data_IF_994844536006
#
_entry.id   IF_994844536006
#
_cell.length_a   1.000
_cell.length_b   1.000
_cell.length_c   1.000
_cell.angle_alpha   90.00
_cell.angle_beta   90.00
_cell.angle_gamma   90.00
#
_symmetry.space_group_name_H-M   'P 1'
#
loop_
_entity.id
_entity.type
_entity.pdbx_description
1 polymer ?
#
# COMPACT_ATOMS: atom_id res chain seq x y z
N UNK A 1 -70.86 25.54 -23.17
CA UNK A 1 -71.25 26.29 -22.23
C UNK A 1 -70.31 26.18 -20.65
N UNK A 2 -70.11 27.80 -20.25
CA UNK A 2 -68.96 27.56 -19.23
C UNK A 2 -67.95 27.76 -19.24
N UNK A 3 -66.96 28.83 -19.83
CA UNK A 3 -66.35 30.08 -19.03
C UNK A 3 -65.62 29.11 -18.00
N UNK A 4 -64.14 29.88 -18.11
CA UNK A 4 -63.29 31.21 -18.23
C UNK A 4 -62.09 31.45 -17.63
N UNK A 5 -61.47 32.35 -18.46
CA UNK A 5 -60.05 33.12 -18.19
C UNK A 5 -58.39 32.43 -17.64
N UNK A 6 -57.66 32.26 -18.19
CA UNK A 6 -56.81 33.47 -18.29
C UNK A 6 -55.74 33.75 -17.03
N UNK A 7 -54.78 33.25 -16.83
CA UNK A 7 -53.20 34.34 -16.35
C UNK A 7 -51.79 34.02 -17.34
N UNK A 8 -51.27 34.70 -17.99
CA UNK A 8 -49.72 34.73 -18.77
C UNK A 8 -48.78 34.86 -17.42
N UNK A 9 -47.78 34.11 -17.20
CA UNK A 9 -46.38 34.45 -16.13
C UNK A 9 -45.77 33.88 -17.07
N UNK A 10 -44.90 34.47 -18.16
CA UNK A 10 -43.23 34.68 -18.10
C UNK A 10 -42.60 34.91 -16.56
N UNK A 11 -42.22 34.31 -16.23
CA UNK A 11 -40.87 34.70 -14.94
C UNK A 11 -39.23 33.42 -15.69
N UNK A 12 -38.53 34.59 -16.84
CA UNK A 12 -37.48 34.26 -17.14
C UNK A 12 -36.78 34.14 -16.01
N UNK A 13 -35.91 33.16 -15.02
CA UNK A 13 -34.87 33.62 -14.23
C UNK A 13 -33.26 32.98 -14.67
N UNK A 14 -32.58 34.10 -15.18
CA UNK A 14 -31.04 33.75 -15.62
C UNK A 14 -30.62 33.52 -14.05
N UNK A 15 -30.41 32.30 -13.95
CA UNK A 15 -29.68 31.47 -12.56
C UNK A 15 -27.80 31.78 -13.05
N UNK A 16 -27.30 32.82 -13.26
CA UNK A 16 -26.12 32.77 -13.37
C UNK A 16 -25.15 31.97 -12.15
N UNK A 17 -24.81 30.82 -12.35
CA UNK A 17 -23.80 29.91 -11.65
C UNK A 17 -22.42 30.34 -11.77
N UNK A 18 -21.77 31.18 -10.80
CA UNK A 18 -20.26 31.86 -10.30
C UNK A 18 -20.24 30.60 -9.64
N UNK A 19 -19.16 29.81 -10.52
CA UNK A 19 -18.48 29.06 -9.64
C UNK A 19 -17.20 29.50 -8.96
N UNK A 20 -17.67 29.67 -7.32
CA UNK A 20 -16.43 30.04 -6.48
C UNK A 20 -15.82 28.85 -5.98
N UNK A 21 -14.89 28.35 -6.70
CA UNK A 21 -13.45 27.31 -6.03
C UNK A 21 -12.98 27.79 -4.56
N UNK A 22 -13.36 27.18 -4.00
CA UNK A 22 -13.22 27.43 -2.07
C UNK A 22 -11.93 26.03 -2.28
N UNK A 23 -10.66 27.43 -2.78
CA UNK A 23 -9.21 26.50 -2.02
C UNK A 23 -8.98 26.46 -0.32
N UNK A 24 -8.31 25.10 -0.40
CA UNK A 24 -8.48 25.08 1.77
C UNK A 24 -7.21 26.18 1.38
N UNK A 25 -7.38 26.80 2.49
CA UNK A 25 -6.22 27.66 3.13
C UNK A 25 -5.03 26.69 3.62
N UNK A 26 -3.97 26.63 3.18
CA UNK A 26 -2.76 26.04 3.51
C UNK A 26 -1.87 26.74 4.65
N UNK A 27 -2.46 26.77 6.17
CA UNK A 27 -1.53 28.08 7.09
C UNK A 27 0.05 27.74 6.39
N UNK A 28 0.99 28.55 6.20
CA UNK A 28 2.21 28.18 6.35
C UNK A 28 2.66 29.31 7.16
N UNK A 29 3.43 27.91 8.33
CA UNK A 29 4.42 28.89 9.36
C UNK A 29 5.60 28.77 8.63
N UNK A 30 6.01 30.16 8.17
CA UNK A 30 7.20 30.37 7.63
C UNK A 30 8.49 30.03 8.39
N UNK A 31 9.37 29.41 7.99
CA UNK A 31 10.30 29.04 7.84
C UNK A 31 11.18 28.32 6.90
N UNK A 32 12.01 28.77 6.45
CA UNK A 32 13.02 28.99 5.05
C UNK A 32 12.98 27.54 4.44
N UNK A 33 12.46 27.41 3.27
CA UNK A 33 12.50 25.66 2.18
C UNK A 33 14.00 25.40 2.27
N UNK A 34 14.41 24.48 2.91
CA UNK A 34 14.85 23.63 2.66
C UNK A 34 14.19 22.98 1.60
N UNK A 35 14.77 23.21 0.26
CA UNK A 35 13.86 22.92 -1.17
C UNK A 35 13.54 21.29 -0.59
N UNK A 36 12.33 21.43 -0.43
CA UNK A 36 11.72 19.73 -0.34
C UNK A 36 11.10 19.16 -1.86
N UNK A 37 12.11 18.84 -2.40
CA UNK A 37 11.41 18.11 -3.63
C UNK A 37 10.49 17.31 -3.21
N UNK A 38 9.07 17.43 -3.56
CA UNK A 38 7.92 16.61 -3.40
C UNK A 38 8.14 15.36 -4.34
N UNK A 39 7.93 13.93 -3.89
CA UNK A 39 8.08 13.14 -4.89
C UNK A 39 6.70 12.85 -5.51
N UNK A 40 6.74 11.96 -7.15
CA UNK A 40 5.71 11.59 -7.70
C UNK A 40 4.85 11.09 -6.77
N UNK A 41 3.77 11.00 -7.17
CA UNK A 41 2.79 9.73 -5.88
C UNK A 41 1.99 8.76 -6.96
N UNK A 42 1.75 7.81 -7.00
CA UNK A 42 0.99 6.98 -7.11
C UNK A 42 0.01 6.10 -6.63
N UNK A 43 -1.32 6.00 -6.72
CA UNK A 43 -1.86 5.64 -6.01
C UNK A 43 -3.19 5.10 -6.94
N UNK A 44 -3.67 3.76 -6.36
CA UNK A 44 -5.31 3.51 -7.03
C UNK A 44 -6.12 2.61 -5.80
N UNK A 45 -7.19 2.56 -5.86
CA UNK A 45 -8.48 1.41 -5.67
C UNK A 45 -8.99 1.17 -6.09
N UNK A 46 -9.83 0.03 -6.03
CA UNK A 46 -10.63 -0.48 -6.47
C UNK A 46 -11.07 -2.05 -6.33
N UNK A 47 -12.02 -2.66 -6.56
CA UNK A 47 -12.93 -4.06 -7.00
C UNK A 47 -11.88 -4.88 -7.37
N UNK A 48 -10.69 -4.68 -7.76
CA UNK A 48 -10.31 -5.97 -9.22
C UNK A 48 -8.72 -5.44 -9.61
N UNK A 49 -8.09 -6.12 -10.03
CA UNK A 49 -6.36 -6.12 -10.27
C UNK A 49 -6.19 -4.97 -11.37
N UNK A 50 -7.77 -5.52 -12.28
CA UNK A 50 -7.49 -4.30 -13.14
C UNK A 50 -7.81 -2.99 -12.75
N UNK A 51 -8.49 -2.71 -11.55
CA UNK A 51 -8.99 -1.55 -11.47
C UNK A 51 -7.42 -0.73 -10.90
N UNK A 52 -6.45 -0.90 -10.26
CA UNK A 52 -5.35 -0.18 -9.92
C UNK A 52 -4.13 -0.85 -11.16
N UNK A 53 -4.06 -1.85 -11.89
CA UNK A 53 -3.12 -1.81 -13.29
C UNK A 53 -2.16 -0.98 -13.81
N UNK A 54 -2.89 0.00 -14.30
CA UNK A 54 -3.06 1.65 -15.29
C UNK A 54 -1.77 2.28 -13.86
N UNK A 55 -2.11 2.49 -12.36
CA UNK A 55 -1.11 2.73 -11.52
C UNK A 55 -0.09 1.88 -11.14
N UNK A 56 -0.34 0.96 -11.14
CA UNK A 56 1.12 -0.17 -10.90
C UNK A 56 1.90 -0.04 -12.00
N UNK A 57 1.40 0.08 -13.33
CA UNK A 57 2.21 0.45 -14.58
C UNK A 57 3.02 1.60 -14.85
N UNK A 58 2.26 2.94 -14.12
CA UNK A 58 3.02 3.63 -14.44
C UNK A 58 3.93 3.71 -13.23
N UNK A 59 3.59 3.61 -12.35
CA UNK A 59 4.61 3.19 -10.88
C UNK A 59 5.77 2.56 -12.10
N UNK A 60 5.88 0.85 -12.18
CA UNK A 60 6.88 0.23 -12.86
C UNK A 60 7.32 1.63 -13.80
N UNK A 61 7.04 2.04 -15.06
CA UNK A 61 7.72 2.87 -15.52
C UNK A 61 8.37 4.25 -14.97
N UNK A 62 7.96 4.98 -14.04
CA UNK A 62 8.85 5.68 -12.92
C UNK A 62 10.13 4.99 -12.11
N UNK A 63 9.56 3.98 -11.81
CA UNK A 63 11.04 2.99 -11.38
C UNK A 63 11.90 3.03 -12.12
N UNK A 64 11.99 2.53 -13.43
CA UNK A 64 12.59 2.43 -14.43
C UNK A 64 12.68 1.06 -15.19
N UNK A 65 13.16 0.48 -16.21
CA UNK A 65 13.72 -0.55 -16.78
C UNK A 65 15.13 -1.27 -16.74
N UNK A 66 15.21 -2.37 -16.65
CA UNK A 66 14.51 -3.69 -16.52
C UNK A 66 13.91 -3.85 -15.04
N UNK A 67 12.86 -4.70 -14.79
CA UNK A 67 13.06 -5.90 -13.13
C UNK A 67 14.05 -6.25 -13.58
N UNK A 68 15.06 -6.06 -12.52
CA UNK A 68 16.65 -6.42 -12.22
C UNK A 68 16.44 -7.76 -11.82
N UNK A 69 14.80 -8.84 -11.42
CA UNK A 69 14.96 -9.84 -10.90
C UNK A 69 16.01 -9.92 -9.55
N UNK A 70 16.79 -11.30 -9.67
CA UNK A 70 17.81 -11.72 -9.15
C UNK A 70 19.27 -11.18 -9.47
N UNK A 71 18.98 -10.48 -10.20
CA UNK A 71 20.99 -10.20 -10.42
C UNK A 71 21.65 -9.06 -9.43
N UNK A 72 22.49 -9.64 -9.32
CA UNK A 72 23.55 -8.87 -8.47
C UNK A 72 23.86 -7.32 -8.63
N UNK A 73 23.43 -6.69 -7.43
CA UNK A 73 23.63 -5.27 -7.91
C UNK A 73 24.84 -4.56 -7.39
N UNK A 74 25.11 -3.58 -7.12
CA UNK A 74 24.94 -2.36 -7.50
C UNK A 74 24.07 -2.52 -8.85
N UNK A 75 23.03 -1.98 -9.93
CA UNK A 75 23.10 -2.21 -11.29
C UNK A 75 22.71 -0.64 -11.26
N UNK A 76 22.94 0.21 -12.49
CA UNK A 76 23.03 1.42 -12.74
C UNK A 76 21.70 2.20 -12.78
N UNK A 77 20.49 1.02 -13.40
CA UNK A 77 19.36 1.83 -13.30
C UNK A 77 18.51 0.67 -13.30
N UNK A 78 17.18 0.73 -13.31
CA UNK A 78 16.33 -0.47 -12.74
C UNK A 78 15.67 -0.21 -11.74
N UNK A 79 14.74 -1.74 -11.81
CA UNK A 79 13.78 -1.58 -10.44
C UNK A 79 13.90 -3.07 -10.07
N UNK A 80 13.37 -3.20 -8.47
CA UNK A 80 13.27 -4.76 -8.05
C UNK A 80 11.61 -5.25 -7.91
N UNK A 81 10.84 -5.72 -8.17
CA UNK A 81 9.56 -6.40 -7.43
C UNK A 81 10.02 -7.68 -6.95
N UNK A 82 8.57 -7.84 -5.78
CA UNK A 82 8.88 -8.81 -4.92
C UNK A 82 7.04 -9.26 -5.25
N UNK A 83 7.14 -9.87 -5.85
CA UNK A 83 5.49 -10.60 -6.69
C UNK A 83 5.05 -12.18 -7.05
N UNK A 84 5.98 -12.77 -5.63
CA UNK A 84 5.71 -14.50 -5.47
C UNK A 84 6.09 -14.89 -6.82
N UNK A 85 7.04 -14.86 -7.26
CA UNK A 85 7.56 -15.51 -8.76
C UNK A 85 8.62 -16.95 -8.58
N UNK A 86 8.56 -17.38 -7.09
CA UNK A 86 9.68 -18.38 -6.71
C UNK A 86 9.17 -20.05 -7.60
N UNK A 87 8.14 -20.63 -7.99
CA UNK A 87 7.53 -21.45 -8.09
C UNK A 87 6.91 -22.14 -7.34
N UNK A 88 6.92 -23.73 -7.29
CA UNK A 88 6.47 -24.51 -6.63
C UNK A 88 5.35 -24.65 -6.24
N UNK A 89 4.38 -25.14 -4.95
CA UNK A 89 3.11 -25.41 -4.77
C UNK A 89 2.40 -24.16 -4.43
N UNK A 90 1.65 -23.60 -5.31
CA UNK A 90 0.93 -22.09 -4.26
C UNK A 90 0.03 -22.42 -3.45
N UNK A 91 -0.18 -23.51 -2.41
CA UNK A 91 -1.01 -23.49 -1.30
C UNK A 91 -0.24 -23.64 0.06
N UNK A 92 0.98 -23.61 0.01
CA UNK A 92 1.53 -23.82 1.29
C UNK A 92 1.63 -22.20 2.11
N UNK A 93 1.60 -22.34 3.08
CA UNK A 93 1.82 -21.37 4.22
C UNK A 93 3.25 -21.08 4.49
N UNK A 94 3.89 -20.35 4.29
CA UNK A 94 5.44 -20.10 4.74
C UNK A 94 5.81 -19.16 5.61
N UNK A 95 5.57 -18.84 6.68
CA UNK A 95 6.10 -18.72 7.76
C UNK A 95 8.02 -18.33 8.01
N UNK A 96 7.89 -17.20 7.96
CA UNK A 96 9.31 -16.89 8.70
C UNK A 96 9.38 -16.13 9.82
N UNK A 97 10.52 -16.08 11.04
CA UNK A 97 10.97 -15.26 11.78
C UNK A 97 11.17 -13.53 11.98
N UNK A 98 11.32 -12.89 12.35
CA UNK A 98 11.58 -11.34 12.63
C UNK A 98 12.84 -11.18 12.77
N UNK A 99 14.12 -11.00 12.10
CA UNK A 99 13.75 -10.49 10.60
C UNK A 99 13.12 -11.62 10.03
N UNK A 100 12.82 -11.16 8.86
CA UNK A 100 12.51 -11.97 7.95
C UNK A 100 13.31 -11.69 6.39
N UNK A 101 14.57 -12.61 6.05
CA UNK A 101 15.82 -11.92 5.29
C UNK A 101 15.70 -13.13 3.99
N UNK A 102 14.47 -13.60 3.44
CA UNK A 102 14.42 -14.45 2.37
C UNK A 102 14.31 -13.19 1.03
N UNK A 103 14.29 -12.32 1.30
CA UNK A 103 14.51 -11.35 0.05
C UNK A 103 16.00 -10.39 0.27
N UNK A 104 16.60 -10.27 1.45
CA UNK A 104 17.81 -9.42 1.32
C UNK A 104 18.93 -9.34 0.54
N UNK A 105 19.37 -11.21 0.09
CA UNK A 105 20.14 -11.47 -0.88
C UNK A 105 20.37 -11.10 -2.55
N UNK A 106 18.59 -11.86 -2.98
CA UNK A 106 18.34 -11.90 -3.57
C UNK A 106 17.89 -10.46 -4.68
N UNK A 107 16.86 -9.83 -3.32
CA UNK A 107 16.55 -8.16 -3.87
C UNK A 107 16.81 -7.56 -3.13
N UNK A 108 17.65 -7.43 -2.49
CA UNK A 108 17.84 -6.20 -1.32
C UNK A 108 17.41 -5.67 -0.55
N UNK A 109 16.32 -6.51 -0.04
CA UNK A 109 15.13 -6.33 0.84
C UNK A 109 15.01 -6.67 2.02
N UNK A 110 14.95 -6.04 3.32
CA UNK A 110 14.89 -7.10 4.55
C UNK A 110 13.64 -6.74 5.34
N UNK A 111 12.69 -7.51 5.75
CA UNK A 111 11.69 -7.48 6.27
C UNK A 111 11.24 -7.35 7.62
N UNK A 112 10.94 -6.58 8.32
CA UNK A 112 10.88 -6.42 10.13
C UNK A 112 9.32 -6.36 10.48
N UNK A 113 9.15 -6.91 11.72
CA UNK A 113 7.90 -6.77 11.94
C UNK A 113 7.98 -6.27 13.14
N UNK A 114 8.03 -4.77 13.74
CA UNK A 114 8.69 -4.31 15.05
C UNK A 114 7.55 -4.44 16.56
N UNK A 115 6.51 -4.87 16.06
CA UNK A 115 5.41 -5.02 16.67
C UNK A 115 4.68 -6.33 16.69
N UNK A 116 5.63 -7.20 15.98
CA UNK A 116 5.32 -8.45 15.36
C UNK A 116 6.29 -9.70 15.96
N UNK A 117 6.29 -11.26 15.64
CA UNK A 117 6.80 -12.21 15.80
C UNK A 117 6.97 -12.72 14.70
N UNK A 118 6.76 -12.72 13.43
CA UNK A 118 7.12 -12.98 12.04
C UNK A 118 6.66 -12.50 11.24
N UNK A 119 6.90 -13.20 9.81
CA UNK A 119 6.34 -12.75 8.38
C UNK A 119 5.87 -13.92 8.18
N UNK A 120 4.67 -13.67 7.03
CA UNK A 120 3.77 -15.41 6.42
C UNK A 120 3.90 -14.77 4.76
N UNK A 121 4.38 -15.45 3.86
CA UNK A 121 3.62 -15.63 2.57
C UNK A 121 3.10 -16.80 2.14
N UNK A 122 1.50 -16.54 1.81
CA UNK A 122 0.58 -17.43 1.71
C UNK A 122 -0.54 -17.19 0.81
N UNK A 123 -1.28 -18.21 0.34
CA UNK A 123 -2.83 -17.62 -0.25
C UNK A 123 -3.84 -17.34 0.36
N UNK A 124 -4.80 -16.53 0.56
CA UNK A 124 -6.06 -16.27 1.07
C UNK A 124 -5.80 -17.43 2.20
N UNK A 125 -6.75 -18.62 1.01
CA UNK A 125 -7.06 -19.62 1.73
C UNK A 125 -6.08 -21.16 1.40
N UNK A 126 -6.27 -22.28 1.59
CA UNK A 126 -6.17 -23.16 1.07
C UNK A 126 -6.43 -24.78 2.08
N UNK A 127 -6.27 -25.81 1.42
CA UNK A 127 -6.98 -26.86 2.05
C UNK A 127 -6.56 -27.26 3.34
N UNK A 128 -6.96 -27.20 4.67
CA UNK A 128 -6.15 -27.35 5.95
C UNK A 128 -5.73 -28.50 5.80
N UNK A 129 -6.01 -29.68 5.33
CA UNK A 129 -5.27 -31.17 5.41
C UNK A 129 -4.68 -31.40 4.64
N UNK A 130 -4.62 -30.92 3.30
CA UNK A 130 -3.38 -30.99 2.03
C UNK A 130 -2.33 -30.32 2.41
N UNK A 131 -2.80 -29.09 2.61
CA UNK A 131 -1.50 -27.84 3.07
C UNK A 131 -2.29 -27.31 4.42
N UNK A 132 -1.90 -27.48 5.47
CA UNK A 132 -1.73 -26.91 6.90
C UNK A 132 -0.79 -25.99 7.08
N UNK A 133 -1.36 -24.78 7.62
CA UNK A 133 -2.13 -24.46 8.51
C UNK A 133 -4.06 -24.70 8.00
N UNK A 134 -3.65 -24.31 5.88
CA UNK A 134 -4.59 -23.87 5.39
C UNK A 134 -4.62 -22.37 4.71
N UNK A 135 -3.40 -22.19 4.27
CA UNK A 135 -3.45 -20.79 4.32
C UNK A 135 -3.64 -19.57 5.35
N UNK A 136 -3.47 -18.16 4.83
CA UNK A 136 -3.81 -17.06 5.83
C UNK A 136 -5.22 -17.36 6.81
N UNK A 137 -6.18 -18.07 6.19
CA UNK A 137 -7.25 -18.53 6.92
C UNK A 137 -7.00 -19.10 8.09
N UNK A 138 -5.85 -20.31 7.27
CA UNK A 138 -6.25 -21.02 8.97
C UNK A 138 -4.65 -20.77 9.77
N UNK A 139 -3.75 -19.96 9.37
CA UNK A 139 -2.67 -19.57 10.30
C UNK A 139 -3.43 -18.74 10.96
N UNK A 140 -4.29 -17.77 10.51
CA UNK A 140 -4.93 -16.50 11.53
C UNK A 140 -6.08 -17.04 12.65
N UNK A 141 -6.47 -18.46 11.92
CA UNK A 141 -7.91 -19.05 12.59
C UNK A 141 -9.25 -18.15 12.12
N UNK A 142 -8.83 -18.06 10.72
CA UNK A 142 -10.12 -16.80 10.17
C UNK A 142 -10.46 -17.14 9.03
N UNK A 143 -11.45 -18.26 8.81
CA UNK A 143 -12.34 -18.58 7.52
C UNK A 143 -12.56 -17.50 6.52
N UNK A 144 -12.72 -17.03 7.06
CA UNK A 144 -13.23 -15.13 5.79
C UNK A 144 -12.27 -14.88 5.18
N UNK A 145 -10.94 -14.73 5.54
CA UNK A 145 -9.74 -14.49 4.98
C UNK A 145 -9.91 -15.07 2.98
N UNK A 146 -10.45 -16.14 3.01
CA UNK A 146 -10.69 -16.60 1.47
C UNK A 146 -11.66 -15.43 0.54
N UNK A 147 -12.69 -15.13 1.25
CA UNK A 147 -13.48 -13.86 0.39
C UNK A 147 -13.16 -12.72 0.95
N UNK A 148 -12.51 -11.96 1.96
CA UNK A 148 -11.88 -10.55 1.87
C UNK A 148 -10.77 -9.84 1.65
N UNK A 149 -9.96 -11.38 1.20
CA UNK A 149 -8.47 -11.11 0.68
C UNK A 149 -8.04 -11.49 -0.84
N UNK A 150 -8.04 -10.93 -1.75
CA UNK A 150 -7.99 -10.79 -3.52
C UNK A 150 -5.74 -11.04 -3.82
N UNK A 151 -5.78 -11.18 -4.35
CA UNK A 151 -4.18 -11.20 -5.31
C UNK A 151 -4.56 -9.91 -6.54
N UNK A 152 -3.17 -9.29 -6.29
CA UNK A 152 -2.80 -8.48 -7.65
C UNK A 152 -1.88 -9.31 -8.51
N UNK A 153 -0.92 -10.06 -7.94
CA UNK A 153 0.06 -10.94 -8.47
C UNK A 153 -0.38 -12.11 -7.60
N UNK A 154 -0.79 -13.03 -8.45
CA UNK A 154 -1.28 -14.47 -7.92
C UNK A 154 -0.02 -15.30 -7.59
N UNK A 155 -0.26 -16.20 -6.51
CA UNK A 155 -0.93 -16.43 -5.75
C UNK A 155 -0.47 -16.44 -4.08
N UNK A 156 0.03 -15.70 -3.86
CA UNK A 156 0.29 -15.57 -2.52
C UNK A 156 0.47 -14.01 -1.99
N UNK A 157 -0.08 -14.19 -0.86
CA UNK A 157 0.37 -12.64 -0.27
C UNK A 157 0.65 -12.75 1.39
N UNK A 158 1.23 -11.48 1.48
CA UNK A 158 1.98 -11.22 2.62
C UNK A 158 2.03 -10.44 3.61
N UNK A 159 1.91 -10.96 5.05
CA UNK A 159 1.41 -10.44 6.05
C UNK A 159 2.55 -10.22 7.07
N UNK A 160 2.76 -9.32 8.21
CA UNK A 160 2.97 -9.69 9.65
C UNK A 160 2.28 -10.18 10.49
N UNK A 161 2.74 -11.13 11.57
CA UNK A 161 2.60 -12.34 12.49
C UNK A 161 2.36 -11.22 13.58
N UNK A 162 1.40 -10.93 14.29
CA UNK A 162 1.42 -10.93 16.08
C UNK A 162 1.35 -9.41 16.17
N UNK A 163 1.19 -8.47 15.14
CA UNK A 163 1.11 -7.32 15.06
C UNK A 163 0.88 -6.61 13.13
N UNK A 164 0.99 -5.72 13.49
CA UNK A 164 0.13 -4.94 11.80
C UNK A 164 1.23 -4.02 10.93
N UNK A 165 2.43 -3.83 12.23
CA UNK A 165 3.67 -2.90 11.33
C UNK A 165 4.59 -4.05 10.78
N UNK A 166 4.80 -3.34 9.31
CA UNK A 166 6.09 -3.90 8.69
C UNK A 166 6.77 -2.83 8.20
N UNK A 167 8.30 -3.36 8.30
CA UNK A 167 9.43 -2.35 7.67
C UNK A 167 9.99 -3.33 6.80
N UNK A 168 10.50 -2.36 5.90
CA UNK A 168 11.17 -2.68 5.38
C UNK A 168 12.67 -1.83 5.03
N UNK A 169 13.56 -2.48 4.84
CA UNK A 169 15.61 -2.25 4.74
C UNK A 169 16.08 -2.34 3.76
N UNK A 170 16.41 -1.31 2.67
CA UNK A 170 17.13 -1.69 1.35
C UNK A 170 18.87 -1.99 1.93
N UNK A 171 19.67 -2.85 0.99
CA UNK A 171 20.65 -3.61 1.00
C UNK A 171 20.95 -3.50 -0.49
N UNK A 172 22.10 -3.60 -1.08
CA UNK A 172 22.72 -3.87 -2.23
C UNK A 172 22.31 -5.24 -2.61
N UNK A 173 21.84 -5.37 -3.32
CA UNK A 173 21.58 -6.79 -3.84
C UNK A 173 22.90 -8.12 -4.21
N UNK A 174 22.92 -9.37 -3.73
CA UNK A 174 23.83 -10.04 -4.09
C UNK A 174 24.90 -10.27 -2.77
N UNK A 175 24.51 -9.29 -1.64
CA UNK A 175 25.44 -9.46 -0.38
C UNK A 175 24.84 -9.31 0.54
N UNK A 176 23.76 -8.19 0.82
CA UNK A 176 23.03 -8.53 1.90
C UNK A 176 23.84 -7.80 3.04
N UNK A 177 24.36 -7.17 2.86
CA UNK A 177 25.39 -6.26 3.72
C UNK A 177 26.00 -5.07 3.80
N UNK A 178 25.57 -4.83 2.35
CA UNK A 178 25.92 -3.00 2.04
C UNK A 178 24.15 -2.26 2.20
N UNK A 179 24.30 -1.77 3.18
CA UNK A 179 23.23 -0.46 3.37
C UNK A 179 22.82 0.47 2.18
N UNK A 180 21.46 0.50 1.77
CA UNK A 180 21.02 1.02 0.61
C UNK A 180 19.46 2.49 0.67
N UNK A 181 19.84 3.12 -0.24
CA UNK A 181 18.70 3.87 -0.41
C UNK A 181 18.03 3.88 -1.87
N UNK A 182 16.67 3.87 -2.02
CA UNK A 182 16.12 3.43 -3.09
C UNK A 182 15.61 5.19 -3.78
N UNK A 183 15.33 5.22 -4.80
CA UNK A 183 14.27 6.11 -5.59
C UNK A 183 13.20 6.12 -5.49
N UNK A 184 12.36 4.66 -4.86
CA UNK A 184 11.00 4.56 -4.33
C UNK A 184 10.70 3.29 -4.24
N UNK A 185 9.16 3.27 -3.29
CA UNK A 185 8.78 2.24 -2.80
C UNK A 185 7.70 2.40 -2.84
N UNK A 186 6.58 1.79 -3.86
CA UNK A 186 5.34 1.03 -3.02
C UNK A 186 4.71 -0.33 -3.18
N UNK A 187 3.59 -0.57 -2.84
CA UNK A 187 3.27 -1.70 -2.70
C UNK A 187 1.49 -2.14 -2.48
N UNK A 188 1.26 -2.78 -3.26
CA UNK A 188 -0.09 -3.44 -3.30
C UNK A 188 -0.48 -3.89 -1.93
N UNK A 189 -2.00 -3.70 -1.71
CA UNK A 189 -2.77 -3.69 -0.62
C UNK A 189 -4.43 -4.73 -0.87
N UNK A 190 -4.51 -5.12 -0.03
CA UNK A 190 -5.80 -5.81 -0.41
C UNK A 190 -6.40 -5.37 1.10
N UNK A 191 -8.22 -5.29 0.65
CA UNK A 191 -8.67 -5.14 1.85
C UNK A 191 -9.03 -3.97 2.68
N UNK A 192 -8.37 -2.59 2.14
CA UNK A 192 -8.13 -1.38 2.59
C UNK A 192 -9.82 -0.86 2.68
N UNK A 193 -10.21 -0.65 3.87
CA UNK A 193 -11.74 -0.33 3.72
C UNK A 193 -12.00 1.15 4.55
N UNK A 194 -11.14 1.58 5.49
CA UNK A 194 -11.31 2.57 6.24
C UNK A 194 -10.78 3.84 5.02
N UNK A 195 -11.58 4.58 4.54
CA UNK A 195 -10.62 5.94 3.81
C UNK A 195 -10.37 7.18 5.27
N UNK A 196 -9.35 7.78 4.58
CA UNK A 196 -9.19 8.75 5.36
C UNK A 196 -10.45 10.16 5.44
N UNK A 197 -10.13 10.45 6.28
CA UNK A 197 -11.25 12.03 5.92
C UNK A 197 -12.09 12.68 7.09
N UNK A 198 -11.94 13.84 7.59
CA UNK A 198 -12.73 14.37 8.10
C UNK A 198 -14.35 14.59 7.78
N UNK A 199 -14.80 13.33 8.08
CA UNK A 199 -17.00 13.88 8.08
C UNK A 199 -17.28 15.20 8.98
N UNK A 200 -18.30 15.46 8.75
CA UNK A 200 -18.91 16.42 9.30
C UNK A 200 -19.10 16.38 11.01
N UNK A 201 -18.72 17.22 11.71
CA UNK A 201 -18.76 16.96 13.05
C UNK A 201 -19.66 16.62 13.55
N UNK A 202 -20.10 15.91 14.55
CA UNK A 202 -20.86 15.36 15.42
C UNK A 202 -21.29 13.80 14.94
N UNK A 203 -20.74 13.64 13.60
CA UNK A 203 -20.99 12.26 13.11
C UNK A 203 -20.01 11.48 12.17
N UNK A 204 -18.78 10.88 13.31
CA UNK A 204 -17.86 10.10 12.15
C UNK A 204 -16.74 11.11 11.68
N UNK A 205 -17.05 12.24 11.91
CA UNK A 205 -15.90 12.56 11.70
C UNK A 205 -13.74 13.00 12.51
N UNK A 206 -13.05 12.44 12.00
CA UNK A 206 -11.70 12.62 12.49
C UNK A 206 -11.37 10.35 12.52
N UNK A 207 -11.85 10.17 10.91
CA UNK A 207 -11.51 8.47 11.80
C UNK A 207 -10.10 8.84 10.62
N UNK A 208 -8.96 8.55 11.63
CA UNK A 208 -7.60 8.22 11.19
C UNK A 208 -7.87 6.88 9.95
N UNK A 209 -6.96 7.36 9.18
CA UNK A 209 -6.48 5.98 8.06
C UNK A 209 -6.15 4.90 8.87
N UNK A 210 -6.84 3.30 8.41
CA UNK A 210 -6.42 2.29 9.19
C UNK A 210 -4.71 1.77 8.87
N UNK A 211 -4.81 2.52 7.32
CA UNK A 211 -3.41 1.64 6.74
C UNK A 211 -2.60 3.13 5.89
N UNK A 212 -1.27 3.17 6.66
CA UNK A 212 -0.56 4.24 6.35
C UNK A 212 0.90 3.61 6.03
N UNK A 213 1.69 4.38 4.86
CA UNK A 213 2.86 4.02 4.45
C UNK A 213 3.85 5.52 4.95
N UNK A 214 5.01 5.03 5.15
CA UNK A 214 5.80 5.91 5.91
C UNK A 214 7.34 5.65 5.69
N UNK A 215 8.25 6.78 5.15
CA UNK A 215 9.22 6.68 4.50
C UNK A 215 10.36 7.64 4.99
N UNK A 216 11.38 6.77 5.25
CA UNK A 216 12.49 7.51 5.73
C UNK A 216 14.03 7.62 5.34
N UNK A 217 14.67 8.56 5.51
CA UNK A 217 15.98 8.83 5.22
C UNK A 217 16.86 7.68 5.56
N UNK A 218 18.52 8.12 5.42
CA UNK A 218 19.27 7.04 6.03
C UNK A 218 19.44 7.56 7.60
N UNK A 219 19.07 8.81 7.87
CA UNK A 219 19.29 9.09 9.46
C UNK A 219 18.20 9.09 9.93
N UNK A 220 17.22 8.35 9.29
CA UNK A 220 16.48 8.14 10.07
C UNK A 220 14.78 9.08 10.37
N UNK A 221 14.68 10.28 9.88
CA UNK A 221 14.23 11.44 9.21
C UNK A 221 12.91 11.08 8.49
N UNK A 222 11.82 11.38 8.52
CA UNK A 222 10.27 11.48 8.00
C UNK A 222 10.93 11.96 6.80
N UNK A 223 10.54 11.46 5.99
CA UNK A 223 10.67 12.10 4.31
C UNK A 223 9.48 11.97 3.29
N UNK A 224 8.33 11.53 4.30
CA UNK A 224 7.33 11.38 2.81
C UNK A 224 6.42 10.68 3.96
N UNK A 225 4.95 10.66 4.09
CA UNK A 225 3.95 9.74 4.58
C UNK A 225 2.80 10.18 4.12
N UNK A 226 1.89 9.07 3.72
CA UNK A 226 0.57 9.46 3.17
C UNK A 226 -0.41 8.32 3.65
N UNK A 227 -1.82 8.27 3.73
CA UNK A 227 -2.54 7.07 3.84
C UNK A 227 -2.94 6.12 2.40
N UNK A 228 -2.91 5.04 2.56
CA UNK A 228 -3.43 4.61 1.40
C UNK A 228 -4.69 4.28 0.87
N UNK A 229 -5.25 4.79 -0.36
CA UNK A 229 -6.07 5.30 -0.64
C UNK A 229 -7.42 3.82 -0.75
N UNK A 230 -8.73 4.04 0.04
CA UNK A 230 -8.98 2.87 0.40
C UNK A 230 -10.31 2.04 -0.96
N UNK A 231 -10.94 1.17 -0.70
CA UNK A 231 -11.92 0.90 -1.98
C UNK A 231 -12.61 0.08 -0.85
N UNK A 232 -13.83 0.43 -0.13
CA UNK A 232 -14.39 -0.16 0.60
C UNK A 232 -15.12 -1.52 -0.07
N UNK A 233 -14.94 -2.47 0.82
CA UNK A 233 -15.88 -3.86 0.14
C UNK A 233 -14.49 -4.95 0.47
N UNK A 234 -15.10 -6.23 0.46
CA UNK A 234 -14.51 -7.50 0.41
C UNK A 234 -13.33 -7.55 -0.99
N UNK A 235 -12.44 -8.55 -0.96
CA UNK A 235 -11.53 -8.43 -1.97
C UNK A 235 -11.05 -7.30 -2.58
N UNK A 236 -11.14 -6.00 -2.30
CA UNK A 236 -11.00 -4.57 -3.01
C UNK A 236 -9.13 -4.77 -2.80
N UNK A 237 -8.92 -3.88 -3.75
CA UNK A 237 -6.95 -3.86 -3.87
C UNK A 237 -6.72 -2.41 -3.97
N UNK A 238 -5.93 -2.19 -3.31
CA UNK A 238 -5.43 -0.96 -3.03
C UNK A 238 -3.60 -0.35 -3.50
N UNK A 239 -3.53 0.41 -4.03
CA UNK A 239 -2.06 0.62 -4.46
C UNK A 239 -1.16 2.35 -3.99
N UNK A 240 -0.43 2.15 -3.17
CA UNK A 240 -0.04 3.27 -2.79
C UNK A 240 1.90 3.10 -3.27
N UNK A 241 2.52 4.25 -4.17
CA UNK A 241 3.94 4.61 -3.81
C UNK A 241 4.60 5.75 -4.39
N UNK A 242 5.22 6.02 -4.22
CA UNK A 242 6.08 7.37 -4.41
C UNK A 242 7.80 7.41 -5.03
N UNK A 243 8.57 8.01 -5.85
CA UNK A 243 9.26 8.19 -6.53
C UNK A 243 10.06 9.41 -6.28
N UNK A 244 11.12 9.52 -5.66
CA UNK A 244 11.61 10.57 -5.58
C UNK A 244 12.98 10.92 -7.25
N UNK A 245 13.37 12.48 -7.80
CA UNK A 245 14.20 12.10 -8.25
C UNK A 245 15.83 11.74 -7.91
N UNK A 246 16.20 11.19 -6.63
CA UNK A 246 17.52 10.86 -6.13
C UNK A 246 16.79 9.67 -5.40
N UNK A 247 18.05 9.08 -4.69
CA UNK A 247 18.03 7.43 -4.01
C UNK A 247 17.63 8.27 -2.44
N UNK A 248 16.95 7.99 -1.73
CA UNK A 248 16.92 8.68 -0.55
C UNK A 248 15.94 8.10 0.52
N UNK A 249 15.21 6.93 0.19
CA UNK A 249 14.41 6.39 0.98
C UNK A 249 15.66 5.27 1.00
N UNK A 250 15.63 5.10 2.37
CA UNK A 250 16.51 4.02 3.64
C UNK A 250 15.39 2.99 3.97
N UNK A 251 14.23 3.42 4.24
CA UNK A 251 13.32 2.52 4.93
C UNK A 251 12.38 2.67 4.64
N UNK A 252 11.12 1.88 4.92
CA UNK A 252 9.95 1.88 5.18
C UNK A 252 9.15 1.34 5.96
N UNK A 253 8.12 2.25 6.59
CA UNK A 253 6.90 1.49 6.97
C UNK A 253 5.54 1.41 6.98
N UNK A 254 5.32 0.42 6.93
CA UNK A 254 3.76 -0.02 6.63
C UNK A 254 2.67 -0.11 8.09
N UNK A 255 1.79 0.29 8.25
CA UNK A 255 0.86 0.20 9.18
C UNK A 255 -0.18 -0.15 8.27
N UNK A 256 -0.81 -1.82 8.42
CA UNK A 256 -1.53 -2.48 7.65
C UNK A 256 -2.88 -2.67 8.48
N UNK A 257 -3.88 -2.35 7.77
CA UNK A 257 -5.28 -1.60 8.74
C UNK A 257 -5.31 -1.30 10.41
N UNK A 258 -6.25 -1.76 10.73
CA UNK A 258 -6.50 -0.79 12.21
C UNK A 258 -5.85 -1.77 13.24
N UNK A 259 -5.99 -3.19 12.94
CA UNK A 259 -5.23 -4.33 13.88
C UNK A 259 -4.67 -5.37 13.32
N UNK A 260 -4.06 -5.87 13.76
CA UNK A 260 -3.09 -7.14 13.26
C UNK A 260 -4.15 -8.25 12.66
N UNK A 261 -3.51 -9.32 11.67
CA UNK A 261 -4.30 -10.24 11.46
C UNK A 261 -4.76 -11.05 12.34
N UNK A 262 -5.55 -11.70 12.21
CA UNK A 262 -6.06 -12.70 13.84
C UNK A 262 -7.59 -13.21 13.68
N UNK A 263 -7.98 -13.89 14.44
CA UNK A 263 -9.34 -14.76 14.29
C UNK A 263 -10.65 -13.73 14.55
N UNK A 264 -10.52 -12.56 15.43
CA UNK A 264 -11.39 -11.63 15.55
C UNK A 264 -11.55 -10.75 14.37
N UNK A 265 -12.97 -10.95 13.69
CA UNK A 265 -13.76 -10.12 13.12
C UNK A 265 -14.68 -9.49 13.27
N UNK A 266 -14.23 -8.08 14.37
CA UNK A 266 -15.65 -7.27 14.29
C UNK A 266 -15.52 -6.28 13.47
N UNK A 267 -16.57 -6.14 12.96
CA UNK A 267 -17.35 -5.30 11.87
C UNK A 267 -16.58 -4.02 11.84
N UNK A 268 -15.52 -3.54 13.04
CA UNK A 268 -15.08 -2.27 13.05
C UNK A 268 -14.15 -2.26 12.93
N UNK A 269 -13.20 -3.60 12.75
CA UNK A 269 -12.31 -3.44 12.95
C UNK A 269 -11.37 -3.80 10.99
N UNK A 270 -10.34 -2.69 10.47
CA UNK A 270 -10.35 -2.64 8.84
C UNK A 270 -8.71 -4.03 9.46
N UNK A 271 -8.55 -5.19 8.37
CA UNK A 271 -7.51 -5.51 8.50
C UNK A 271 -7.15 -6.10 6.86
N UNK A 272 -6.05 -5.37 7.02
CA UNK A 272 -5.37 -5.38 5.72
C UNK A 272 -3.85 -5.92 5.32
N UNK A 273 -3.80 -6.98 4.53
CA UNK A 273 -2.44 -7.49 4.08
C UNK A 273 -1.61 -7.33 3.00
N UNK A 274 -0.82 -7.56 2.44
CA UNK A 274 0.22 -7.11 1.39
C UNK A 274 0.38 -8.10 0.21
N UNK A 275 0.77 -7.61 -1.25
CA UNK A 275 1.21 -7.94 -2.02
C UNK A 275 2.14 -7.62 -2.85
N UNK A 276 2.01 -7.75 -3.85
CA UNK A 276 3.57 -6.83 -4.83
C UNK A 276 4.09 -5.79 -4.17
N UNK A 277 5.55 -5.75 -3.52
CA UNK A 277 6.54 -4.61 -3.33
C UNK A 277 7.59 -4.43 -4.25
N UNK A 278 7.33 -2.79 -4.74
CA UNK A 278 8.25 -2.39 -6.18
C UNK A 278 9.02 -1.42 -5.71
N UNK A 279 10.25 -1.39 -5.90
CA UNK A 279 11.28 -0.22 -5.65
C UNK A 279 12.22 -0.47 -6.42
N UNK A 280 12.68 1.34 -6.95
CA UNK A 280 14.29 1.33 -7.50
C UNK A 280 14.99 0.21 -7.01
N UNK A 281 16.33 0.40 -7.86
CA UNK A 281 16.97 -0.17 -7.59
C UNK A 281 17.88 0.20 -6.76
N UNK A 282 18.35 -0.62 -5.12
CA UNK A 282 18.90 -0.50 -4.21
C UNK A 282 20.47 0.51 -4.74
N UNK A 283 20.99 1.34 -4.17
CA UNK A 283 21.73 2.25 -4.51
C UNK A 283 22.56 2.24 -3.13
N UNK A 284 24.14 1.79 -2.96
CA UNK A 284 25.02 2.37 -1.53
C UNK A 284 24.00 3.47 -1.15
N UNK A 285 24.31 3.98 0.49
CA UNK A 285 25.05 4.68 1.06
C UNK A 285 25.85 5.40 1.10
N UNK A 286 26.14 6.45 0.34
CA UNK A 286 27.57 7.19 -0.12
C UNK A 286 27.57 8.58 1.46
#
# INVERSE_FOLDING_TARGET
>A
MKKLMLAVGAFGVLALVTSATVLPVAYAHENSPKDVVEPLVFQAAGPTAASIQSSVDAYRAALGAPNNGNARGPLPSGRREINWDGGGNNQTTAVAGNPFDGFLVTRGALFTTPDGTGFVQAPPTADPVLFPPGGLAGLFNNPTYGAIFSTFSPLRLFSPIGGNVTEVHFFVPGGGNIPATTIGFGAVFTDVDQPDGSGPGEKRGNRKPSTRIEYFGAEGDLVFSSSVPASPGDASLSFFGIVFDDARIARVRITSGSVPPGPDDERKHDIVVMDDFLYGEPQPIR
#
